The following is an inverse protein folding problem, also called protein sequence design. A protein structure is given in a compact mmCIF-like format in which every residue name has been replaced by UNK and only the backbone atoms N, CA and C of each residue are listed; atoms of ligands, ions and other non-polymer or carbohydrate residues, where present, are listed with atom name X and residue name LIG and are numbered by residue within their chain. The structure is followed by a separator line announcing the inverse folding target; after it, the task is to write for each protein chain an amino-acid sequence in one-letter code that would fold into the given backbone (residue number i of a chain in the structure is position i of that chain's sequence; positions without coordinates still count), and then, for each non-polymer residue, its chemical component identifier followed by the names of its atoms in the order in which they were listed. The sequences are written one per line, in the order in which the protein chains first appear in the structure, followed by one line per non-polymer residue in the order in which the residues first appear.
data_IF_857839042637
#
_entry.id   IF_857839042637
#
_cell.length_a   1.000
_cell.length_b   1.000
_cell.length_c   1.000
_cell.angle_alpha   90.00
_cell.angle_beta   90.00
_cell.angle_gamma   90.00
#
_symmetry.space_group_name_H-M   'P 1'
#
loop_
_entity.id
_entity.type
_entity.pdbx_description
1 polymer ?
#
# COMPACT_ATOMS: atom_id res chain seq x y z
N UNK A 1 35.34 -36.77 -9.11
CA UNK A 1 34.33 -36.91 -8.73
C UNK A 1 33.32 -36.25 -8.48
N UNK A 2 32.28 -37.39 -9.22
CA UNK A 2 31.24 -36.98 -10.38
C UNK A 2 30.70 -36.89 -9.56
N UNK A 3 29.78 -35.30 -9.49
CA UNK A 3 28.55 -35.42 -9.04
C UNK A 3 27.17 -36.06 -9.63
N UNK A 4 26.30 -36.96 -9.04
CA UNK A 4 25.33 -37.56 -9.33
C UNK A 4 24.08 -36.46 -8.36
N UNK A 5 23.23 -36.11 -9.31
CA UNK A 5 21.71 -35.66 -9.18
C UNK A 5 21.45 -34.41 -9.76
N UNK A 6 21.19 -34.54 -11.06
CA UNK A 6 20.15 -33.77 -12.08
C UNK A 6 19.63 -35.07 -13.09
N UNK A 7 18.83 -35.62 -12.55
CA UNK A 7 18.00 -36.83 -13.22
C UNK A 7 17.29 -36.02 -14.72
N UNK A 8 17.37 -36.02 -15.61
CA UNK A 8 16.85 -36.42 -16.94
C UNK A 8 15.15 -35.30 -16.65
N UNK A 9 14.58 -34.86 -17.62
CA UNK A 9 13.51 -34.18 -17.76
C UNK A 9 12.23 -35.25 -17.18
N UNK A 10 12.07 -34.34 -15.97
CA UNK A 10 10.54 -34.94 -15.75
C UNK A 10 10.04 -33.97 -16.27
N UNK A 11 9.23 -34.40 -17.39
CA UNK A 11 7.89 -33.91 -18.03
C UNK A 11 6.78 -34.16 -17.19
N UNK A 12 5.76 -32.87 -16.88
CA UNK A 12 4.94 -33.00 -15.62
C UNK A 12 4.05 -34.40 -16.27
N UNK A 13 3.83 -35.03 -15.03
CA UNK A 13 2.98 -35.89 -15.51
C UNK A 13 1.41 -35.46 -15.43
N UNK A 14 0.24 -36.03 -16.02
CA UNK A 14 -1.02 -35.43 -16.18
C UNK A 14 -1.65 -34.96 -15.05
N UNK A 15 -1.16 -35.78 -13.94
CA UNK A 15 -1.67 -35.73 -12.35
C UNK A 15 -1.21 -34.07 -11.95
N UNK A 16 0.36 -34.09 -12.01
CA UNK A 16 0.79 -32.81 -11.54
C UNK A 16 0.02 -31.48 -12.85
N UNK A 17 -0.40 -31.70 -13.84
CA UNK A 17 -1.17 -30.95 -14.95
C UNK A 17 -2.54 -30.70 -13.86
N UNK A 18 -3.36 -31.65 -13.46
CA UNK A 18 -4.67 -31.86 -13.17
C UNK A 18 -4.41 -31.35 -11.74
N UNK A 19 -3.28 -31.00 -10.56
CA UNK A 19 -3.10 -30.39 -9.35
C UNK A 19 -2.87 -28.66 -9.60
N UNK A 20 -2.03 -28.73 -10.82
CA UNK A 20 -1.87 -27.62 -11.01
C UNK A 20 -3.00 -26.56 -11.06
N UNK A 21 -4.06 -27.39 -12.39
CA UNK A 21 -5.23 -26.87 -12.77
C UNK A 21 -6.29 -26.58 -11.64
N UNK A 22 -6.21 -27.45 -10.69
CA UNK A 22 -6.84 -27.44 -9.47
C UNK A 22 -6.39 -26.19 -8.54
N UNK A 23 -5.27 -25.80 -8.46
CA UNK A 23 -4.97 -24.91 -7.22
C UNK A 23 -4.63 -23.25 -8.12
N UNK A 24 -4.38 -23.48 -9.60
CA UNK A 24 -4.48 -21.87 -9.95
C UNK A 24 -5.60 -21.50 -11.29
N UNK A 25 -6.61 -22.38 -10.93
CA UNK A 25 -7.50 -22.02 -12.72
C UNK A 25 -7.22 -22.98 -13.70
N UNK A 26 -8.08 -22.90 -14.88
CA UNK A 26 -7.78 -23.19 -16.51
C UNK A 26 -6.66 -21.63 -17.08
N UNK A 27 -5.33 -22.34 -16.95
CA UNK A 27 -4.85 -21.19 -18.24
C UNK A 27 -5.50 -21.35 -19.52
N UNK A 28 -6.27 -19.72 -19.80
CA UNK A 28 -6.70 -19.89 -21.40
C UNK A 28 -6.12 -19.82 -22.01
N UNK A 29 -5.31 -21.43 -23.05
CA UNK A 29 -4.70 -21.71 -23.77
C UNK A 29 -4.76 -20.22 -25.24
N UNK A 30 -3.91 -19.08 -25.33
CA UNK A 30 -3.61 -18.56 -26.22
C UNK A 30 -3.52 -19.35 -27.79
N UNK A 31 -4.41 -19.10 -28.02
CA UNK A 31 -4.85 -19.51 -29.68
C UNK A 31 -3.38 -18.78 -30.31
N UNK A 32 -2.86 -19.25 -30.34
CA UNK A 32 -1.31 -19.10 -31.59
C UNK A 32 -1.14 -20.19 -32.08
N UNK A 33 -1.53 -20.70 -33.31
CA UNK A 33 -1.32 -21.66 -33.78
C UNK A 33 -2.23 -22.42 -35.00
N UNK A 34 -1.43 -21.68 -36.11
CA UNK A 34 -1.79 -22.16 -37.32
C UNK A 34 -3.43 -22.52 -38.03
N UNK A 35 -3.59 -21.00 -38.92
CA UNK A 35 -4.63 -20.76 -39.49
C UNK A 35 -4.50 -19.76 -40.84
N UNK A 36 -4.19 -20.43 -42.26
CA UNK A 36 -4.29 -19.21 -43.20
C UNK A 36 -5.02 -18.69 -43.46
N UNK A 37 -4.91 -17.21 -43.53
CA UNK A 37 -5.55 -16.03 -44.34
C UNK A 37 -7.10 -15.88 -43.67
N UNK A 38 -6.56 -14.35 -43.67
CA UNK A 38 -7.63 -13.39 -44.04
C UNK A 38 -9.11 -13.73 -42.81
N UNK A 39 -8.86 -12.68 -41.65
CA UNK A 39 -10.56 -12.24 -41.01
C UNK A 39 -10.22 -11.87 -39.32
N UNK A 40 -10.35 -10.16 -39.34
CA UNK A 40 -10.31 -9.78 -38.24
C UNK A 40 -9.49 -9.90 -37.37
N UNK A 41 -8.34 -9.17 -36.77
CA UNK A 41 -7.73 -8.59 -35.81
C UNK A 41 -9.08 -8.56 -34.87
N UNK A 42 -9.34 -9.31 -33.22
CA UNK A 42 -9.85 -8.40 -32.27
C UNK A 42 -8.72 -8.05 -31.26
N UNK A 43 -8.63 -6.96 -31.96
CA UNK A 43 -8.22 -6.03 -30.70
C UNK A 43 -8.96 -6.05 -29.61
N UNK A 44 -8.51 -6.78 -28.34
CA UNK A 44 -9.47 -5.90 -27.25
C UNK A 44 -9.13 -5.00 -26.90
N UNK A 45 -9.89 -4.49 -27.86
CA UNK A 45 -10.26 -3.02 -27.17
C UNK A 45 -10.31 -2.72 -25.55
N UNK A 46 -9.75 -2.56 -24.38
CA UNK A 46 -10.59 -2.42 -23.60
C UNK A 46 -10.93 -0.74 -23.44
N UNK A 47 -11.32 -0.65 -24.72
CA UNK A 47 -12.34 0.72 -24.80
C UNK A 47 -13.60 0.28 -23.95
N UNK A 48 -14.03 0.69 -23.22
CA UNK A 48 -15.02 0.01 -22.25
C UNK A 48 -16.40 1.19 -22.73
N UNK A 49 -15.83 2.37 -23.35
CA UNK A 49 -16.76 3.50 -23.19
C UNK A 49 -17.70 3.73 -22.16
N UNK A 50 -18.56 4.85 -22.64
CA UNK A 50 -19.31 5.39 -21.66
C UNK A 50 -20.67 4.46 -20.74
N UNK A 51 -20.40 3.36 -20.83
CA UNK A 51 -21.35 2.49 -20.61
C UNK A 51 -22.13 2.14 -19.29
N UNK A 52 -21.14 2.72 -18.40
CA UNK A 52 -20.94 2.38 -16.63
C UNK A 52 -21.00 3.64 -16.05
N UNK A 53 -20.46 4.88 -16.63
CA UNK A 53 -21.10 5.72 -16.04
C UNK A 53 -22.24 6.42 -15.04
N UNK A 54 -22.54 5.63 -15.05
CA UNK A 54 -23.81 5.90 -14.08
C UNK A 54 -24.44 4.84 -13.34
N UNK A 55 -24.47 4.93 -11.79
CA UNK A 55 -24.89 3.52 -11.06
C UNK A 55 -25.89 2.75 -11.93
N UNK A 56 -27.33 3.45 -12.55
CA UNK A 56 -28.52 2.75 -13.14
C UNK A 56 -27.48 1.83 -14.21
N UNK A 57 -26.54 1.82 -14.54
CA UNK A 57 -26.03 1.06 -16.00
C UNK A 57 -24.85 0.33 -15.49
N UNK A 58 -24.51 0.20 -14.11
CA UNK A 58 -23.20 -0.40 -13.12
C UNK A 58 -23.02 -1.88 -14.03
N UNK A 59 -21.72 -1.79 -14.15
CA UNK A 59 -20.84 -3.47 -14.95
C UNK A 59 -21.60 -4.87 -13.93
N UNK A 60 -22.02 -5.52 -14.24
CA UNK A 60 -22.27 -6.67 -13.43
C UNK A 60 -21.47 -7.75 -13.10
N UNK A 61 -20.81 -7.75 -12.09
CA UNK A 61 -19.64 -8.74 -11.99
C UNK A 61 -20.13 -10.17 -11.32
N UNK A 62 -19.90 -11.16 -12.04
CA UNK A 62 -20.11 -12.49 -11.30
C UNK A 62 -18.61 -13.08 -10.63
N UNK A 63 -19.42 -13.60 -9.72
CA UNK A 63 -17.86 -14.54 -9.15
C UNK A 63 -18.59 -15.78 -10.09
N UNK A 64 -17.26 -16.91 -10.60
CA UNK A 64 -17.28 -17.79 -10.85
C UNK A 64 -17.71 -19.30 -9.87
N UNK A 65 -18.26 -19.77 -10.08
CA UNK A 65 -18.61 -21.24 -8.70
C UNK A 65 -17.21 -21.92 -8.72
N UNK A 66 -16.28 -20.95 -7.61
CA UNK A 66 -15.29 -21.79 -6.71
C UNK A 66 -15.76 -22.50 -5.86
N UNK A 67 -14.87 -23.74 -5.57
CA UNK A 67 -15.71 -24.84 -4.61
C UNK A 67 -15.25 -24.06 -3.18
N UNK A 68 -14.37 -23.31 -3.24
CA UNK A 68 -13.46 -22.98 -1.62
C UNK A 68 -13.70 -21.46 -1.27
N UNK A 69 -15.13 -21.38 -1.06
CA UNK A 69 -15.50 -20.04 -0.25
C UNK A 69 -15.49 -18.65 -0.75
N UNK A 70 -14.70 -18.69 -1.77
CA UNK A 70 -13.79 -17.60 -1.72
C UNK A 70 -14.53 -16.27 -2.44
N UNK A 71 -15.35 -15.73 -2.23
CA UNK A 71 -16.02 -14.59 -3.01
C UNK A 71 -15.17 -13.86 -3.82
N UNK A 72 -14.79 -13.93 -4.85
CA UNK A 72 -14.02 -13.06 -5.35
C UNK A 72 -14.13 -12.21 -6.89
N UNK A 73 -14.15 -11.33 -7.33
CA UNK A 73 -14.43 -10.63 -8.23
C UNK A 73 -13.28 -9.19 -8.65
N UNK A 74 -13.11 -9.30 -9.72
CA UNK A 74 -12.24 -9.31 -10.42
C UNK A 74 -12.23 -8.10 -12.12
N UNK A 75 -12.12 -7.29 -12.45
CA UNK A 75 -12.35 -6.14 -13.63
C UNK A 75 -10.96 -5.54 -13.67
N UNK A 76 -11.06 -5.07 -15.29
CA UNK A 76 -9.85 -4.42 -15.31
C UNK A 76 -10.61 -3.14 -15.62
N UNK A 77 -10.39 -1.65 -15.78
CA UNK A 77 -11.26 -0.89 -16.72
C UNK A 77 -10.35 0.92 -16.96
N UNK A 78 -10.84 1.60 -17.53
CA UNK A 78 -9.79 2.55 -17.53
C UNK A 78 -11.05 4.30 -17.46
N UNK A 79 -10.03 4.81 -16.42
CA UNK A 79 -10.57 6.20 -17.18
C UNK A 79 -10.46 7.23 -17.50
N UNK A 80 -11.15 7.34 -18.93
CA UNK A 80 -11.07 8.56 -20.10
C UNK A 80 -11.74 8.89 -20.76
N UNK A 81 -12.34 9.67 -20.73
CA UNK A 81 -11.45 11.40 -20.62
C UNK A 81 -11.52 11.43 -18.81
N UNK A 82 -10.96 13.41 -18.65
CA UNK A 82 -10.91 13.45 -17.09
C UNK A 82 -12.24 13.42 -16.98
N UNK A 83 -12.25 13.08 -15.58
CA UNK A 83 -14.02 13.54 -14.95
C UNK A 83 -14.73 11.78 -15.38
N UNK A 84 -14.33 11.05 -16.10
CA UNK A 84 -14.83 9.47 -16.43
C UNK A 84 -14.77 8.84 -14.64
N UNK A 85 -15.69 7.97 -14.45
CA UNK A 85 -16.20 7.09 -13.55
C UNK A 85 -17.04 5.68 -13.53
N UNK A 86 -16.28 4.97 -13.42
CA UNK A 86 -16.58 3.52 -13.75
C UNK A 86 -17.53 2.94 -12.56
N UNK A 87 -18.66 2.91 -12.61
CA UNK A 87 -19.93 1.82 -11.96
C UNK A 87 -19.83 0.40 -11.40
N UNK A 88 -19.77 -0.70 -10.69
CA UNK A 88 -19.95 -1.96 -11.27
C UNK A 88 -20.43 -2.27 -10.27
N UNK A 89 -21.18 -3.59 -10.08
CA UNK A 89 -22.60 -3.89 -9.49
C UNK A 89 -21.76 -5.64 -8.97
N UNK A 90 -21.61 -5.56 -7.89
CA UNK A 90 -21.35 -7.41 -7.61
C UNK A 90 -22.53 -8.07 -7.43
N UNK A 91 -22.46 -8.92 -8.07
CA UNK A 91 -23.69 -9.51 -8.25
C UNK A 91 -23.28 -10.45 -6.98
N UNK A 92 -24.62 -11.23 -5.84
CA UNK A 92 -24.58 -12.00 -4.80
C UNK A 92 -24.10 -13.24 -5.68
N UNK A 93 -23.31 -14.11 -4.51
CA UNK A 93 -23.27 -15.74 -4.83
C UNK A 93 -24.31 -16.46 -5.05
N UNK A 94 -24.53 -17.52 -5.65
CA UNK A 94 -25.40 -18.72 -6.22
C UNK A 94 -25.67 -19.64 -5.08
N UNK A 95 -24.68 -19.76 -4.01
CA UNK A 95 -23.88 -20.15 -2.87
C UNK A 95 -24.57 -19.01 -1.34
N UNK A 96 -25.23 -19.84 -0.56
CA UNK A 96 -25.35 -19.37 0.52
C UNK A 96 -24.04 -19.32 1.27
N UNK A 97 -23.39 -17.71 1.97
CA UNK A 97 -22.23 -18.06 2.77
C UNK A 97 -21.98 -17.23 4.26
N UNK A 98 -21.66 -18.38 5.08
CA UNK A 98 -21.70 -17.97 6.54
C UNK A 98 -20.52 -17.30 7.02
N UNK A 99 -20.54 -15.75 8.23
CA UNK A 99 -19.72 -15.83 8.66
C UNK A 99 -18.21 -14.65 7.81
N UNK A 100 -18.80 -14.55 6.65
CA UNK A 100 -17.65 -13.07 5.67
C UNK A 100 -18.49 -11.57 6.22
N UNK A 101 -17.92 -11.02 6.59
CA UNK A 101 -17.98 -9.37 7.48
C UNK A 101 -17.46 -8.16 6.57
N UNK A 102 -16.59 -8.25 6.21
CA UNK A 102 -15.96 -7.28 5.65
C UNK A 102 -16.14 -7.11 4.09
N UNK A 103 -16.08 -6.18 3.17
CA UNK A 103 -15.81 -6.26 1.61
C UNK A 103 -14.35 -5.86 1.46
N UNK A 104 -13.30 -6.36 1.40
CA UNK A 104 -11.92 -5.85 1.13
C UNK A 104 -12.22 -5.57 -0.44
N UNK A 105 -11.48 -4.20 -0.96
CA UNK A 105 -12.04 -4.12 -2.04
C UNK A 105 -10.21 -3.77 -2.32
N UNK A 106 -9.33 -3.82 -3.41
CA UNK A 106 -8.49 -3.32 -4.39
C UNK A 106 -8.71 -2.40 -5.44
N UNK A 107 -7.91 -1.67 -5.70
CA UNK A 107 -7.98 -0.24 -6.98
C UNK A 107 -6.83 -0.14 -7.42
N UNK A 108 -6.13 -1.04 -8.44
CA UNK A 108 -4.21 -0.62 -8.43
C UNK A 108 -4.32 -0.22 -10.01
N UNK A 109 -3.55 0.98 -10.20
CA UNK A 109 -3.39 1.39 -11.70
C UNK A 109 -2.18 0.67 -12.38
N UNK A 110 -2.77 0.35 -13.50
CA UNK A 110 -1.69 -0.42 -14.10
C UNK A 110 -0.67 0.73 -14.95
N UNK A 111 -0.77 1.54 -14.69
CA UNK A 111 0.48 2.71 -15.39
C UNK A 111 1.09 3.03 -14.24
N UNK A 112 2.56 2.72 -13.74
CA UNK A 112 3.55 3.97 -13.08
C UNK A 112 3.13 5.61 -13.37
N UNK A 113 2.87 6.49 -11.99
CA UNK A 113 2.37 7.69 -12.64
C UNK A 113 1.04 8.17 -12.95
N UNK A 114 -0.21 6.90 -12.98
CA UNK A 114 -1.16 7.12 -13.92
C UNK A 114 -2.11 7.37 -13.10
N UNK A 115 -3.54 6.87 -12.77
CA UNK A 115 -4.75 6.90 -12.43
C UNK A 115 -4.40 6.83 -10.94
N UNK A 116 -4.40 8.26 -10.23
CA UNK A 116 -4.64 7.77 -8.76
C UNK A 116 -6.28 7.66 -8.25
N UNK A 117 -6.55 6.62 -8.08
CA UNK A 117 -8.06 5.90 -7.79
C UNK A 117 -8.70 6.69 -6.52
N UNK A 118 -9.75 6.87 -6.56
CA UNK A 118 -10.77 7.35 -5.59
C UNK A 118 -12.10 5.62 -5.73
N UNK A 119 -12.32 5.21 -4.32
CA UNK A 119 -13.50 4.33 -4.33
C UNK A 119 -14.53 5.25 -3.17
N UNK A 120 -16.24 4.92 -4.54
CA UNK A 120 -17.18 5.19 -3.20
C UNK A 120 -17.92 3.40 -3.49
N UNK A 121 -18.54 3.52 -2.12
CA UNK A 121 -19.25 1.98 -2.47
C UNK A 121 -20.76 2.48 -1.93
N UNK A 122 -21.64 2.00 -2.53
CA UNK A 122 -23.46 2.07 -2.50
C UNK A 122 -24.20 0.72 -1.94
N UNK A 123 -24.97 0.57 -1.45
CA UNK A 123 -25.91 -0.24 -0.69
C UNK A 123 -26.64 -0.85 -2.07
N UNK A 124 -27.57 -1.27 -2.00
CA UNK A 124 -28.81 -2.16 -3.14
C UNK A 124 -29.91 -0.50 -3.79
N UNK A 125 -29.54 0.01 -2.42
CA UNK A 125 -30.92 1.43 -2.39
C UNK A 125 -30.06 2.26 -3.44
N UNK A 126 -28.82 2.08 -3.80
CA UNK A 126 -27.73 3.64 -3.79
C UNK A 126 -27.68 4.46 -2.97
N UNK A 127 -27.40 4.06 -1.05
CA UNK A 127 -27.11 5.04 -0.48
C UNK A 127 -25.50 4.50 -0.45
N UNK A 128 -24.60 5.51 -0.09
CA UNK A 128 -24.02 5.72 0.34
C UNK A 128 -23.02 4.81 1.58
N UNK A 129 -22.41 3.46 1.55
CA UNK A 129 -21.89 3.06 2.63
C UNK A 129 -20.52 3.43 3.00
N UNK A 130 -20.26 3.42 4.67
CA UNK A 130 -18.64 3.73 5.01
C UNK A 130 -17.66 3.25 4.29
N UNK A 131 -16.76 3.73 4.10
CA UNK A 131 -15.38 3.06 3.15
C UNK A 131 -14.79 3.28 4.29
N UNK A 132 -13.19 2.28 4.85
CA UNK A 132 -12.42 2.74 5.38
C UNK A 132 -11.22 2.14 4.77
N UNK A 133 -10.24 3.42 4.04
CA UNK A 133 -9.27 2.87 3.29
C UNK A 133 -8.19 2.76 4.38
N UNK A 134 -7.74 1.40 3.89
CA UNK A 134 -6.55 0.75 4.59
C UNK A 134 -4.88 1.31 4.01
N UNK A 135 -4.83 1.67 2.88
CA UNK A 135 -3.68 2.06 2.09
C UNK A 135 -4.23 3.06 0.89
N UNK A 136 -2.98 3.52 0.53
CA UNK A 136 -3.63 4.29 -0.71
C UNK A 136 -2.18 5.21 -1.18
N UNK A 137 -1.55 4.33 -1.55
CA UNK A 137 -0.40 5.09 -2.06
C UNK A 137 0.09 4.24 -3.25
N UNK A 138 1.33 5.07 -4.30
CA UNK A 138 1.55 4.32 -5.37
C UNK A 138 0.66 3.74 -6.32
N UNK A 139 0.03 4.53 -6.64
CA UNK A 139 -1.28 3.91 -7.40
C UNK A 139 -2.24 2.68 -7.02
N UNK A 140 -2.28 2.09 -5.82
CA UNK A 140 -2.82 1.17 -5.38
C UNK A 140 -3.69 1.90 -3.37
N UNK A 141 -4.66 1.85 -4.14
CA UNK A 141 -5.85 1.50 -3.21
C UNK A 141 -6.53 0.61 -2.52
N UNK A 142 -6.53 0.44 -1.40
CA UNK A 142 -6.75 -1.12 -0.73
C UNK A 142 -7.76 -0.23 0.65
N UNK A 143 -9.12 -0.35 0.50
CA UNK A 143 -10.12 -0.41 1.50
C UNK A 143 -11.20 -1.40 1.83
N UNK A 144 -11.67 -1.45 3.08
CA UNK A 144 -12.48 -2.33 3.35
C UNK A 144 -14.01 -1.68 3.56
N UNK A 145 -15.10 -2.54 3.48
CA UNK A 145 -16.60 -1.91 3.90
C UNK A 145 -17.11 -2.64 4.95
N UNK A 146 -17.31 -2.03 5.89
CA UNK A 146 -18.45 -3.19 6.88
C UNK A 146 -19.53 -2.97 6.68
N UNK A 147 -19.85 -4.21 7.03
CA UNK A 147 -21.35 -4.50 6.93
C UNK A 147 -21.90 -4.61 5.56
N UNK A 148 -21.26 -4.75 4.59
CA UNK A 148 -21.21 -5.39 2.87
C UNK A 148 -21.81 -6.71 3.07
N UNK A 149 -22.49 -7.59 3.44
CA UNK A 149 -22.84 -8.95 3.36
C UNK A 149 -23.16 -9.51 1.81
N UNK A 150 -22.23 -10.66 1.64
CA UNK A 150 -22.07 -11.48 0.79
C UNK A 150 -23.45 -11.42 -0.52
N UNK A 151 -24.65 -11.46 0.35
CA UNK A 151 -25.98 -11.88 -0.32
C UNK A 151 -26.67 -10.50 -0.92
N UNK A 152 -26.51 -9.58 -0.42
CA UNK A 152 -26.84 -8.32 -0.63
C UNK A 152 -26.07 -7.90 -2.39
N UNK A 153 -26.90 -6.92 -3.04
CA UNK A 153 -25.56 -6.56 -4.03
C UNK A 153 -25.30 -5.07 -3.85
N UNK A 154 -24.01 -5.15 -3.89
CA UNK A 154 -23.28 -3.55 -4.06
C UNK A 154 -22.83 -3.22 -4.90
N UNK A 155 -22.71 -1.94 -5.09
CA UNK A 155 -22.11 -0.90 -5.91
C UNK A 155 -20.65 -0.35 -5.60
N UNK A 156 -19.82 -0.77 -6.73
CA UNK A 156 -18.31 0.04 -6.61
C UNK A 156 -18.92 1.40 -7.56
N UNK A 157 -17.70 2.14 -7.63
CA UNK A 157 -17.88 3.25 -7.91
C UNK A 157 -16.35 3.88 -7.67
N UNK A 158 -15.41 3.49 -9.01
CA UNK A 158 -14.27 3.83 -9.36
C UNK A 158 -14.00 5.63 -10.14
N UNK A 159 -13.71 6.48 -9.69
CA UNK A 159 -13.38 7.98 -10.54
C UNK A 159 -11.45 8.08 -9.82
N UNK A 160 -11.24 9.17 -10.21
CA UNK A 160 -9.57 9.64 -10.27
C UNK A 160 -10.04 10.38 -8.96
N UNK A 161 -8.95 10.90 -7.98
CA UNK A 161 -9.00 11.25 -6.73
C UNK A 161 -8.65 12.57 -7.12
N UNK A 162 -8.53 12.80 -8.26
CA UNK A 162 -7.89 14.53 -8.68
C UNK A 162 -8.24 14.38 -9.88
N UNK A 163 -8.43 16.14 -9.90
CA UNK A 163 -8.41 16.76 -11.43
C UNK A 163 -6.99 17.04 -12.08
N UNK A 164 -5.93 16.41 -11.51
CA UNK A 164 -4.87 16.87 -12.42
C UNK A 164 -4.27 16.25 -13.49
N UNK A 165 -4.52 16.84 -14.57
CA UNK A 165 -4.33 16.18 -16.21
C UNK A 165 -3.37 14.96 -16.10
N UNK A 166 -2.47 14.47 -15.17
CA UNK A 166 -1.37 13.76 -14.98
C UNK A 166 -1.93 12.07 -14.80
N UNK A 167 -2.47 12.23 -13.67
CA UNK A 167 -3.34 11.40 -12.84
C UNK A 167 -4.74 11.32 -12.75
N UNK A 168 -5.23 12.43 -13.67
CA UNK A 168 -6.84 12.19 -13.73
C UNK A 168 -7.30 10.80 -14.56
N UNK A 169 -6.56 10.48 -15.01
CA UNK A 169 -6.83 8.81 -16.29
C UNK A 169 -6.04 8.04 -16.42
N UNK A 170 -5.95 6.76 -17.12
CA UNK A 170 -5.35 6.08 -16.95
C UNK A 170 -6.06 4.43 -16.47
N UNK A 171 -5.20 3.25 -16.45
CA UNK A 171 -6.16 1.99 -16.82
C UNK A 171 -5.72 1.40 -15.48
N UNK A 172 -6.81 0.78 -14.91
CA UNK A 172 -7.25 -0.06 -13.58
C UNK A 172 -7.31 -1.19 -13.70
N UNK A 173 -6.79 -2.62 -12.07
CA UNK A 173 -7.43 -3.55 -12.08
C UNK A 173 -8.43 -3.08 -10.60
N UNK A 174 -9.43 -3.58 -10.80
CA UNK A 174 -10.58 -3.82 -9.56
C UNK A 174 -10.39 -5.34 -8.86
N UNK A 175 -10.01 -5.61 -7.91
CA UNK A 175 -10.62 -6.56 -6.87
C UNK A 175 -11.09 -6.66 -5.49
N UNK A 176 -12.23 -7.09 -5.68
CA UNK A 176 -13.01 -7.21 -4.67
C UNK A 176 -13.08 -8.45 -4.16
N UNK A 177 -13.48 -8.73 -2.87
CA UNK A 177 -13.24 -9.91 -1.80
C UNK A 177 -13.91 -9.95 -0.62
N UNK A 178 -14.75 -11.18 -0.22
CA UNK A 178 -15.48 -10.66 1.21
C UNK A 178 -14.59 -11.98 2.18
N UNK A 179 -14.58 -11.07 3.53
CA UNK A 179 -13.42 -11.74 4.33
C UNK A 179 -13.97 -11.86 5.92
N UNK A 180 -14.11 -13.19 6.60
CA UNK A 180 -14.49 -13.28 7.78
C UNK A 180 -14.07 -12.40 9.28
N UNK A 181 -13.26 -11.53 8.64
CA UNK A 181 -12.13 -10.67 9.86
C UNK A 181 -12.22 -9.05 9.12
N UNK A 182 -12.73 -8.26 9.75
CA UNK A 182 -12.81 -6.87 8.84
C UNK A 182 -11.08 -6.45 9.61
N UNK A 183 -10.49 -5.38 9.25
CA UNK A 183 -8.83 -5.43 9.20
C UNK A 183 -9.28 -3.83 9.97
N UNK A 184 -8.61 -3.92 11.00
CA UNK A 184 -8.58 -2.52 12.18
C UNK A 184 -7.44 -2.12 11.66
N UNK A 185 -7.03 -0.50 11.59
CA UNK A 185 -6.05 -0.08 11.97
C UNK A 185 -6.26 1.09 12.97
N UNK A 186 -4.70 1.33 13.93
CA UNK A 186 -4.85 1.82 15.04
C UNK A 186 -4.90 3.33 14.60
N UNK A 187 -5.52 4.25 16.04
CA UNK A 187 -5.48 5.35 15.91
C UNK A 187 -4.46 5.72 16.33
N UNK A 188 -2.95 6.34 15.49
CA UNK A 188 -1.50 6.48 16.76
C UNK A 188 -1.63 8.33 16.98
N UNK A 189 -2.69 9.18 16.26
CA UNK A 189 -2.81 10.71 16.30
C UNK A 189 -4.49 11.08 16.00
N UNK A 190 -4.92 12.24 16.43
CA UNK A 190 -5.77 12.94 15.79
C UNK A 190 -5.87 14.54 16.74
N UNK A 191 -5.96 15.33 15.59
CA UNK A 191 -5.48 16.64 15.81
C UNK A 191 -6.20 17.42 15.06
N UNK A 192 -6.24 19.03 15.63
CA UNK A 192 -7.33 20.13 14.68
C UNK A 192 -5.86 21.28 14.44
N UNK A 193 -6.21 21.53 13.61
CA UNK A 193 -4.95 22.44 12.67
C UNK A 193 -5.78 23.74 12.23
N UNK A 194 -5.45 24.91 12.92
CA UNK A 194 -6.42 26.10 12.27
C UNK A 194 -5.15 27.24 11.91
N UNK A 195 -5.99 28.20 11.48
CA UNK A 195 -5.28 29.47 10.85
C UNK A 195 -4.25 30.15 11.92
N UNK A 196 -4.26 29.82 13.10
CA UNK A 196 -3.31 30.69 13.90
C UNK A 196 -2.02 29.25 14.30
N UNK A 197 -2.68 28.09 14.23
CA UNK A 197 -1.50 26.82 14.68
C UNK A 197 -1.83 25.53 13.24
N UNK A 198 -1.26 26.32 12.11
CA UNK A 198 -1.38 25.64 11.06
C UNK A 198 -0.57 24.37 11.16
N UNK A 199 0.66 24.31 12.21
CA UNK A 199 1.65 23.16 12.01
C UNK A 199 1.84 22.54 13.52
N UNK A 200 1.90 21.03 13.88
CA UNK A 200 2.12 20.70 15.20
C UNK A 200 3.06 19.49 14.88
N UNK A 201 3.65 19.17 16.20
CA UNK A 201 4.55 18.35 16.62
C UNK A 201 3.99 17.19 17.26
N UNK A 202 4.28 16.28 17.31
CA UNK A 202 4.03 14.41 18.21
C UNK A 202 5.52 14.11 18.20
N UNK A 203 6.32 13.58 19.64
CA UNK A 203 6.95 12.75 19.62
C UNK A 203 6.70 10.98 19.46
N UNK A 204 7.59 9.85 18.91
CA UNK A 204 7.50 8.98 18.60
C UNK A 204 8.68 8.19 18.64
N UNK A 205 8.40 7.15 19.94
CA UNK A 205 9.69 6.57 20.37
C UNK A 205 9.39 5.24 20.06
N UNK A 206 10.51 4.15 19.55
CA UNK A 206 10.63 3.17 18.85
C UNK A 206 12.01 2.48 19.59
N UNK A 207 11.56 1.51 20.30
CA UNK A 207 12.31 0.68 21.11
C UNK A 207 13.63 -0.18 20.80
N UNK A 208 12.78 -1.18 19.31
CA UNK A 208 13.44 -1.93 18.70
C UNK A 208 12.54 -1.73 17.47
N UNK A 209 13.82 -2.49 16.17
CA UNK A 209 13.44 -2.42 14.87
C UNK A 209 11.75 -2.47 14.27
N UNK A 210 11.34 -1.53 13.91
CA UNK A 210 9.43 -1.42 13.30
C UNK A 210 9.25 -1.40 12.12
N UNK A 211 8.69 -2.15 11.40
CA UNK A 211 7.79 -1.99 10.20
C UNK A 211 6.28 -1.57 10.19
N UNK A 212 5.74 0.08 9.97
CA UNK A 212 4.89 0.38 10.33
C UNK A 212 4.53 0.57 8.77
N UNK A 213 2.89 0.67 8.60
CA UNK A 213 2.28 1.29 8.00
C UNK A 213 1.74 2.78 8.73
N UNK A 214 1.38 3.71 7.80
CA UNK A 214 1.22 4.94 8.70
C UNK A 214 0.22 5.24 7.01
N UNK A 215 -1.02 5.76 7.64
CA UNK A 215 -1.78 6.55 6.57
C UNK A 215 -2.40 7.83 7.25
N UNK A 216 -2.19 9.36 6.38
CA UNK A 216 -2.96 10.03 7.09
C UNK A 216 -4.43 10.74 6.49
N UNK A 217 -5.45 10.52 6.96
CA UNK A 217 -6.55 11.10 7.17
C UNK A 217 -6.81 12.43 6.89
N UNK A 218 -7.53 12.96 6.43
CA UNK A 218 -7.81 14.49 6.72
C UNK A 218 -9.61 14.36 6.05
N UNK A 219 -10.05 15.19 7.45
CA UNK A 219 -11.33 15.29 7.60
C UNK A 219 -12.05 16.27 6.10
N UNK A 220 -13.21 16.19 5.92
CA UNK A 220 -13.83 16.91 4.46
C UNK A 220 -14.25 18.56 5.42
N UNK A 221 -13.75 19.63 4.25
CA UNK A 221 -13.65 20.80 4.96
C UNK A 221 -15.15 21.70 4.05
N UNK A 222 -15.07 22.99 4.77
CA UNK A 222 -16.53 23.24 4.36
C UNK A 222 -16.47 24.57 2.61
N UNK A 223 -14.99 24.76 3.59
CA UNK A 223 -14.11 25.70 2.34
C UNK A 223 -12.77 24.88 1.49
N UNK A 224 -13.38 24.37 0.77
CA UNK A 224 -12.05 23.13 0.04
C UNK A 224 -11.57 23.99 -1.10
N UNK A 225 -10.81 24.81 -0.72
CA UNK A 225 -10.04 25.40 -1.58
C UNK A 225 -8.75 24.74 -2.07
N UNK A 226 -8.97 23.41 -2.29
CA UNK A 226 -8.02 22.23 -2.68
C UNK A 226 -6.42 22.53 -1.17
N UNK A 227 -7.19 22.24 -0.06
CA UNK A 227 -6.71 22.66 1.19
C UNK A 227 -6.08 21.44 1.21
N UNK A 228 -3.99 21.26 1.43
CA UNK A 228 -3.45 20.18 1.89
C UNK A 228 -3.01 20.24 3.04
N UNK A 229 -3.04 18.34 3.65
CA UNK A 229 -2.12 18.37 4.90
C UNK A 229 -1.45 17.64 4.69
N UNK A 230 -0.19 17.08 5.41
CA UNK A 230 1.05 16.43 4.99
C UNK A 230 1.45 15.96 6.71
N UNK A 231 2.22 15.35 6.82
CA UNK A 231 2.89 14.82 7.85
C UNK A 231 4.36 14.04 7.44
N UNK A 232 4.94 14.56 7.79
CA UNK A 232 6.54 13.96 8.23
C UNK A 232 7.39 13.38 9.30
N UNK A 233 7.53 12.10 9.15
CA UNK A 233 8.64 11.92 10.49
C UNK A 233 10.31 11.77 10.00
N UNK A 234 10.34 12.68 11.54
CA UNK A 234 11.73 13.10 10.96
C UNK A 234 12.94 12.39 12.22
N UNK A 235 14.14 11.95 12.28
CA UNK A 235 14.61 10.89 12.66
C UNK A 235 15.58 12.32 14.12
N UNK A 236 16.45 12.05 14.75
CA UNK A 236 17.12 12.16 15.27
C UNK A 236 18.06 13.65 14.84
N UNK A 237 18.51 13.29 13.45
CA UNK A 237 19.52 13.76 12.15
C UNK A 237 18.61 15.01 11.92
N UNK A 238 17.07 14.79 12.04
CA UNK A 238 16.56 15.59 11.18
C UNK A 238 15.89 15.40 9.46
N UNK A 239 16.26 14.10 9.36
CA UNK A 239 15.98 13.56 8.21
C UNK A 239 14.72 13.01 8.25
N UNK A 240 14.45 13.11 7.25
CA UNK A 240 13.05 12.29 7.16
C UNK A 240 13.01 10.85 6.22
N UNK A 241 12.19 10.03 7.27
CA UNK A 241 12.12 8.85 6.91
C UNK A 241 10.52 8.39 6.47
N UNK A 242 9.91 9.42 6.79
CA UNK A 242 8.07 9.22 6.17
C UNK A 242 7.42 10.16 5.35
N UNK A 243 7.11 10.28 5.34
CA UNK A 243 6.16 11.72 4.57
C UNK A 243 4.75 11.31 4.03
N UNK A 244 3.81 11.79 3.75
CA UNK A 244 2.12 11.49 3.37
C UNK A 244 1.93 13.21 3.23
N UNK A 245 1.18 13.06 2.02
CA UNK A 245 0.16 14.66 1.91
C UNK A 245 -0.92 13.52 1.56
N UNK A 246 -1.97 14.92 1.80
CA UNK A 246 -3.41 13.94 1.39
C UNK A 246 -4.42 15.64 1.37
N UNK A 247 -4.97 15.29 0.57
CA UNK A 247 -6.08 16.61 0.66
C UNK A 247 -7.30 16.71 1.58
N UNK A 248 -8.22 17.78 1.79
CA UNK A 248 -8.99 17.49 2.56
C UNK A 248 -10.47 16.66 2.18
N UNK A 249 -11.04 15.48 2.94
CA UNK A 249 -11.57 14.66 2.82
C UNK A 249 -11.52 13.45 2.55
N UNK A 250 -9.82 13.14 2.12
CA UNK A 250 -9.02 11.74 1.25
C UNK A 250 -8.36 11.37 3.14
N UNK A 251 -7.84 10.16 2.41
CA UNK A 251 -6.83 9.36 3.33
C UNK A 251 -6.08 8.73 2.22
N UNK A 252 -4.87 9.35 2.53
CA UNK A 252 -3.62 8.83 1.45
C UNK A 252 -2.35 8.36 2.57
N UNK A 253 -1.66 7.06 2.02
CA UNK A 253 -0.54 6.58 3.10
C UNK A 253 0.51 6.94 1.94
N UNK A 254 1.61 6.43 2.33
CA UNK A 254 2.78 6.38 1.68
C UNK A 254 3.56 4.91 2.08
N UNK A 255 4.31 4.60 1.02
CA UNK A 255 5.08 3.13 1.71
C UNK A 255 5.51 2.63 2.92
N UNK A 256 5.06 1.72 3.41
CA UNK A 256 6.03 0.94 4.99
C UNK A 256 7.16 1.67 4.99
N UNK A 257 7.13 2.07 6.44
CA UNK A 257 8.73 2.44 6.55
C UNK A 257 9.22 1.81 7.76
N UNK A 258 10.49 1.34 7.35
CA UNK A 258 10.97 0.60 8.86
C UNK A 258 12.26 1.25 9.56
N UNK A 259 11.49 1.69 11.01
CA UNK A 259 12.21 2.23 11.97
C UNK A 259 13.09 1.73 12.50
N UNK A 260 14.25 2.29 12.87
CA UNK A 260 15.35 1.71 13.84
C UNK A 260 14.61 1.82 15.35
N UNK A 261 15.81 2.04 16.10
CA UNK A 261 15.10 1.95 17.36
C UNK A 261 15.80 3.23 17.56
N UNK A 262 15.18 4.46 18.44
CA UNK A 262 15.29 5.92 18.31
C UNK A 262 14.07 6.44 18.89
N UNK A 263 14.49 8.08 18.82
CA UNK A 263 13.24 9.02 19.32
C UNK A 263 12.96 9.60 17.69
N UNK A 264 12.16 9.86 17.39
CA UNK A 264 11.73 10.28 16.38
C UNK A 264 10.59 11.81 16.61
N UNK A 265 10.20 12.15 15.66
CA UNK A 265 9.45 13.60 15.80
C UNK A 265 8.12 13.58 14.68
N UNK A 266 7.43 13.55 14.66
CA UNK A 266 6.24 13.44 13.75
C UNK A 266 6.10 14.92 13.17
N UNK A 267 5.39 15.98 12.26
CA UNK A 267 5.22 17.32 11.94
C UNK A 267 4.35 16.78 11.32
N UNK A 268 2.97 17.40 11.42
CA UNK A 268 1.96 17.74 10.72
C UNK A 268 1.52 19.19 10.84
N UNK A 269 1.46 19.12 9.06
CA UNK A 269 1.20 20.94 8.56
C UNK A 269 -0.06 20.46 7.96
N UNK A 270 -1.28 21.85 7.76
CA UNK A 270 -2.03 22.93 6.49
C UNK A 270 -1.95 23.64 6.41
N UNK A 271 -2.23 23.74 5.00
CA UNK A 271 -2.02 25.11 4.13
C UNK A 271 -2.51 25.19 2.95
N UNK A 272 -3.19 26.25 2.15
CA UNK A 272 -3.84 26.19 1.04
C UNK A 272 -2.63 26.83 -0.62
N UNK A 273 -2.99 25.83 -1.47
CA UNK A 273 -2.10 25.88 -2.98
C UNK A 273 -1.57 27.64 -2.69
N UNK A 274 -2.61 28.71 -2.76
CA UNK A 274 -2.22 29.93 -2.89
C UNK A 274 -1.54 30.61 -1.48
N UNK A 275 -1.11 30.17 -0.52
CA UNK A 275 -0.79 30.53 0.90
C UNK A 275 -1.63 31.17 1.35
N UNK A 276 -3.11 31.47 1.40
CA UNK A 276 -3.81 31.93 1.93
C UNK A 276 -4.03 31.75 3.01
N UNK A 277 -4.97 32.10 4.02
CA UNK A 277 -5.62 31.73 5.71
C UNK A 277 -6.20 30.58 5.33
N UNK A 278 -5.65 29.41 6.24
CA UNK A 278 -7.12 28.43 6.48
C UNK A 278 -7.91 28.92 6.98
N UNK A 279 -9.54 28.73 6.32
CA UNK A 279 -10.46 29.01 5.97
C UNK A 279 -11.72 28.57 7.22
N UNK A 280 -11.23 27.25 7.14
CA UNK A 280 -11.81 25.98 8.25
C UNK A 280 -10.50 25.46 8.97
N UNK A 281 -11.28 24.94 9.96
CA UNK A 281 -9.94 24.30 11.01
C UNK A 281 -10.07 22.79 10.20
N UNK A 282 -9.05 22.55 9.76
CA UNK A 282 -8.56 20.90 9.54
C UNK A 282 -8.21 19.32 10.66
N UNK A 283 -9.25 18.54 10.58
CA UNK A 283 -9.30 17.22 11.67
C UNK A 283 -8.41 16.90 10.99
N UNK A 284 -7.46 16.35 11.67
CA UNK A 284 -6.70 14.86 11.19
C UNK A 284 -6.49 13.81 12.08
N UNK A 285 -6.28 12.81 10.81
CA UNK A 285 -5.89 11.25 11.93
C UNK A 285 -4.82 10.80 11.33
N UNK A 286 -3.61 10.39 12.39
CA UNK A 286 -2.51 9.12 11.65
C UNK A 286 -3.70 8.42 12.23
N UNK A 287 -3.69 6.84 11.22
CA UNK A 287 -3.95 5.61 11.37
C UNK A 287 -2.70 5.07 11.06
N UNK A 288 -2.86 3.83 11.14
CA UNK A 288 -1.58 2.92 10.74
C UNK A 288 -1.64 1.26 11.43
N UNK A 289 -0.88 0.31 11.23
CA UNK A 289 -0.72 -0.72 11.66
C UNK A 289 0.84 -1.14 11.77
N UNK A 290 1.54 -1.72 13.01
CA UNK A 290 2.76 -2.01 13.17
C UNK A 290 2.78 -3.99 12.34
N UNK A 291 3.43 -3.78 11.50
CA UNK A 291 3.90 -4.91 10.87
C UNK A 291 4.79 -5.57 10.85
N UNK A 292 5.28 -5.57 12.15
CA UNK A 292 6.15 -6.44 12.76
C UNK A 292 5.80 -7.35 14.25
N UNK A 293 6.05 -8.66 12.66
CA UNK A 293 5.78 -9.90 14.04
C UNK A 293 6.70 -9.93 15.04
N UNK A 294 6.29 -10.01 16.43
CA UNK A 294 6.81 -10.38 17.35
C UNK A 294 7.79 -11.83 17.48
N UNK A 295 7.89 -12.66 16.64
CA UNK A 295 8.24 -13.85 16.45
C UNK A 295 9.45 -14.10 15.22
N UNK A 296 10.93 -13.70 16.06
CA UNK A 296 11.99 -14.16 15.52
C UNK A 296 12.46 -14.60 16.73
N UNK A 297 13.47 -15.88 16.69
CA UNK A 297 14.56 -16.50 17.60
C UNK A 297 15.49 -15.05 17.78
N UNK A 298 15.09 -14.88 19.15
CA UNK A 298 15.97 -13.52 19.72
C UNK A 298 17.15 -13.92 19.46
N UNK A 299 17.89 -13.44 18.17
CA UNK A 299 19.58 -13.55 18.34
C UNK A 299 20.12 -13.16 20.33
N UNK A 300 19.88 -14.27 20.98
CA UNK A 300 20.97 -14.37 22.07
C UNK A 300 21.86 -14.01 21.81
N UNK A 301 22.45 -12.11 21.74
CA UNK A 301 24.33 -12.45 22.09
C UNK A 301 24.42 -13.31 23.21
N UNK A 302 25.25 -14.36 22.66
CA UNK A 302 25.91 -15.36 24.28
C UNK A 302 26.87 -14.65 24.76
N UNK A 303 27.70 -13.31 24.43
CA UNK A 303 28.48 -12.80 25.35
C UNK A 303 28.15 -11.83 25.88
N UNK A 304 27.13 -11.31 25.96
CA UNK A 304 26.38 -10.30 26.73
C UNK A 304 25.67 -10.59 27.70
N UNK A 305 26.14 -10.93 29.37
CA UNK A 305 25.69 -11.23 30.19
C UNK A 305 26.08 -9.93 31.64
N UNK A 306 25.33 -9.43 32.14
CA UNK A 306 24.45 -9.73 32.84
C UNK A 306 22.94 -9.54 32.59
N UNK A 307 21.89 -10.14 32.33
CA UNK A 307 20.31 -10.02 32.56
C UNK A 307 20.20 -9.12 33.66
N UNK A 308 19.94 -7.97 33.52
CA UNK A 308 19.13 -7.24 34.35
C UNK A 308 17.80 -8.07 35.20
N UNK A 309 17.93 -8.55 36.20
CA UNK A 309 16.87 -9.21 36.88
C UNK A 309 15.70 -8.26 37.30
N UNK A 310 14.72 -8.52 36.01
CA UNK A 310 12.90 -7.77 36.64
C UNK A 310 12.51 -8.89 37.82
N UNK A 311 12.70 -7.85 39.23
CA UNK A 311 12.40 -8.50 40.34
C UNK A 311 10.66 -8.00 41.06
N UNK A 312 9.94 -8.08 39.82
CA UNK A 312 8.29 -7.77 39.86
C UNK A 312 7.46 -9.39 39.35
N UNK A 313 6.95 -9.74 40.11
CA UNK A 313 6.48 -11.18 40.25
C UNK A 313 5.17 -10.19 38.57
N UNK A 314 5.46 -11.15 37.62
CA UNK A 314 4.48 -10.86 36.56
C UNK A 314 4.94 -10.36 35.61
N UNK A 315 6.33 -9.70 35.40
CA UNK A 315 6.74 -9.42 34.29
C UNK A 315 7.42 -9.86 33.15
N UNK A 316 6.69 -9.96 31.92
CA UNK A 316 7.52 -10.39 30.85
C UNK A 316 9.29 -9.67 30.67
N UNK A 317 10.15 -11.04 30.88
CA UNK A 317 11.55 -10.89 31.00
C UNK A 317 12.27 -10.08 29.57
N UNK A 318 11.57 -9.93 28.15
CA UNK A 318 11.62 -9.35 27.33
C UNK A 318 11.55 -8.12 26.92
N UNK A 319 10.92 -7.38 28.32
CA UNK A 319 10.57 -6.00 27.75
C UNK A 319 11.30 -5.35 29.45
N UNK A 320 11.98 -5.13 29.32
CA UNK A 320 12.53 -4.72 30.96
C UNK A 320 14.08 -3.31 30.49
N UNK A 321 12.99 -2.32 30.59
CA UNK A 321 13.77 -0.56 30.43
C UNK A 321 14.56 -0.77 31.78
N UNK A 322 15.36 0.52 31.41
CA UNK A 322 16.09 1.23 32.94
C UNK A 322 14.75 2.30 33.59
N UNK A 323 14.17 1.86 34.50
CA UNK A 323 12.72 2.31 35.31
C UNK A 323 12.30 1.33 35.82
N UNK A 324 12.08 0.58 35.19
CA UNK A 324 11.02 -0.63 36.04
C UNK A 324 9.40 -0.72 35.31
N UNK A 325 9.21 0.03 34.14
CA UNK A 325 8.68 0.28 33.31
C UNK A 325 8.67 -0.77 32.67
N UNK A 326 7.08 -1.69 32.50
CA UNK A 326 6.89 -2.89 31.81
C UNK A 326 6.10 -2.06 30.71
N UNK A 327 6.47 -2.25 29.10
CA UNK A 327 5.80 -1.77 28.11
C UNK A 327 5.26 -2.73 26.99
N UNK A 328 4.03 -3.29 26.74
CA UNK A 328 3.55 -4.15 25.74
C UNK A 328 4.09 -4.12 24.55
N UNK A 329 3.90 -2.31 24.07
CA UNK A 329 4.11 -1.90 22.91
C UNK A 329 5.38 -1.71 22.46
N UNK A 330 6.22 -1.98 21.58
CA UNK A 330 7.52 -1.53 21.33
C UNK A 330 7.46 0.20 20.72
N UNK A 331 6.39 0.64 20.04
CA UNK A 331 6.67 1.78 19.92
C UNK A 331 5.81 2.55 21.21
N UNK A 332 6.27 3.83 21.41
CA UNK A 332 5.41 4.54 22.46
C UNK A 332 4.93 5.90 21.76
N UNK A 333 3.97 6.37 22.20
CA UNK A 333 3.83 7.89 21.64
C UNK A 333 3.35 8.80 22.69
N UNK A 334 5.12 9.37 23.03
CA UNK A 334 5.20 9.69 24.58
C UNK A 334 4.34 11.27 25.07
N UNK A 335 3.80 11.05 24.24
CA UNK A 335 2.60 12.78 24.62
C UNK A 335 1.62 13.45 23.73
N UNK A 336 0.73 14.49 24.03
CA UNK A 336 -0.20 14.72 23.12
C UNK A 336 0.73 15.91 21.84
N UNK A 337 -0.11 16.35 20.70
CA UNK A 337 0.34 17.16 19.73
C UNK A 337 0.65 18.35 20.63
N UNK A 338 1.85 19.03 20.03
CA UNK A 338 2.56 20.51 21.03
C UNK A 338 2.71 21.09 19.31
N UNK A 339 2.35 22.60 19.48
CA UNK A 339 3.36 23.83 18.41
C UNK A 339 4.54 23.62 18.43
N UNK A 340 4.87 23.49 16.97
CA UNK A 340 6.43 23.50 16.68
C UNK A 340 6.88 24.64 17.78
N UNK A 341 8.11 24.25 18.30
CA UNK A 341 8.80 25.62 18.75
C UNK A 341 10.25 25.29 17.98
N UNK A 342 10.49 24.79 16.63
CA UNK A 342 11.57 24.78 15.72
C UNK A 342 11.05 24.33 14.55
N UNK A 343 11.61 25.44 13.37
CA UNK A 343 10.79 25.04 12.06
C UNK A 343 11.45 23.75 11.54
N UNK A 344 10.91 23.22 11.04
CA UNK A 344 10.97 21.91 10.23
C UNK A 344 12.34 22.49 9.47
N UNK A 345 13.09 22.07 8.87
CA UNK A 345 14.08 21.96 7.89
C UNK A 345 13.03 21.07 6.39
N UNK A 346 13.06 22.21 5.40
CA UNK A 346 12.30 22.42 4.79
C UNK A 346 11.82 20.67 3.85
N UNK A 347 11.18 20.09 4.03
CA UNK A 347 10.60 19.43 3.40
C UNK A 347 10.14 20.33 1.84
N UNK A 348 10.44 19.81 0.56
CA UNK A 348 9.53 20.77 -0.51
C UNK A 348 8.31 19.99 -0.07
N UNK A 349 7.04 21.89 0.41
CA UNK A 349 6.36 21.49 0.51
C UNK A 349 5.16 21.04 -0.61
N UNK A 350 3.99 19.89 -0.25
CA UNK A 350 3.47 19.07 -1.27
C UNK A 350 2.65 20.16 -1.80
N UNK A 351 2.14 21.35 -1.66
CA UNK A 351 0.74 22.33 -2.03
C UNK A 351 0.82 22.42 -3.50
N UNK A 352 1.77 22.49 -3.63
CA UNK A 352 2.65 22.84 -5.66
C UNK A 352 2.15 21.20 -6.21
N UNK A 353 2.22 20.48 -5.56
CA UNK A 353 2.17 18.98 -6.23
C UNK A 353 1.54 17.87 -5.04
N UNK A 354 0.61 17.78 -4.60
CA UNK A 354 0.32 16.99 -3.29
C UNK A 354 0.44 15.34 -4.16
N UNK A 355 -0.14 15.34 -5.14
CA UNK A 355 -0.39 14.01 -6.29
C UNK A 355 1.24 13.66 -6.32
N UNK A 356 2.15 14.14 -6.41
CA UNK A 356 3.72 14.14 -6.65
C UNK A 356 4.20 13.12 -5.46
N UNK A 357 3.47 13.44 -4.19
CA UNK A 357 4.31 12.86 -2.89
C UNK A 357 3.33 11.48 -2.68
N UNK A 358 1.88 11.36 -3.42
CA UNK A 358 1.23 10.22 -3.46
C UNK A 358 2.42 8.99 -4.67
N UNK A 359 2.93 9.55 -5.33
CA UNK A 359 3.41 8.23 -6.31
C UNK A 359 4.77 8.32 -5.69
N UNK A 360 5.59 9.55 -4.86
CA UNK A 360 7.21 9.86 -4.83
C UNK A 360 7.72 9.02 -3.18
N UNK A 361 6.81 8.68 -2.78
CA UNK A 361 7.37 7.82 -1.52
C UNK A 361 8.34 7.90 -0.90
N UNK A 362 8.73 8.77 0.22
CA UNK A 362 10.19 9.30 0.14
C UNK A 362 11.14 8.96 -0.61
N UNK A 363 11.12 9.83 -1.74
CA UNK A 363 12.13 10.04 -2.45
C UNK A 363 12.68 11.10 -2.21
N UNK A 364 13.86 11.04 -0.90
CA UNK A 364 15.23 12.07 -0.60
C UNK A 364 16.04 12.20 -2.62
N UNK A 365 15.72 13.53 -2.56
CA UNK A 365 15.86 13.65 -4.30
C UNK A 365 17.63 13.42 -4.31
N UNK A 366 17.56 12.25 -4.92
CA UNK A 366 19.22 11.81 -5.21
C UNK A 366 19.36 11.60 -6.22
N UNK A 367 19.23 13.26 -7.20
CA UNK A 367 19.61 13.40 -8.81
C UNK A 367 19.40 12.52 -9.55
N UNK A 368 18.80 12.78 -10.35
CA UNK A 368 18.34 11.90 -11.72
C UNK A 368 19.41 11.70 -12.46
N UNK A 369 20.55 10.78 -12.38
CA UNK A 369 21.53 10.42 -12.96
C UNK A 369 21.84 8.76 -12.94
N UNK A 370 21.30 8.45 -13.70
CA UNK A 370 20.81 6.84 -14.09
C UNK A 370 21.55 6.07 -12.95
N UNK A 371 20.73 5.38 -11.82
CA UNK A 371 20.90 4.52 -10.46
C UNK A 371 20.62 3.08 -11.69
N UNK A 372 21.67 2.38 -12.14
CA UNK A 372 21.32 1.11 -13.00
C UNK A 372 21.14 0.20 -11.86
N UNK A 373 20.83 0.22 -10.41
CA UNK A 373 20.36 -0.36 -8.90
C UNK A 373 18.73 -0.95 -8.71
N UNK A 374 17.91 0.11 -9.33
CA UNK A 374 17.01 0.40 -8.97
C UNK A 374 15.95 0.96 -10.59
N UNK A 375 15.18 0.25 -10.54
CA UNK A 375 14.04 -0.09 -11.74
C UNK A 375 12.85 1.18 -11.57
N UNK A 376 13.40 1.78 -12.07
CA UNK A 376 12.29 3.40 -12.17
C UNK A 376 11.50 3.14 -12.59
N UNK A 377 11.23 2.09 -13.52
CA UNK A 377 9.56 1.71 -14.22
C UNK A 377 8.97 0.78 -13.66
N UNK A 378 9.31 -0.27 -12.97
CA UNK A 378 8.60 -1.06 -12.07
C UNK A 378 9.49 -1.10 -11.15
N UNK A 379 9.77 -0.60 -9.50
CA UNK A 379 10.27 -0.22 -8.96
C UNK A 379 10.68 -2.35 -8.78
N UNK A 380 9.24 -3.00 -8.10
CA UNK A 380 9.08 -4.84 -7.64
C UNK A 380 9.56 -5.55 -8.96
N UNK A 381 10.35 -4.90 -10.06
CA UNK A 381 10.17 -6.22 -11.34
C UNK A 381 11.93 -5.81 -11.37
N UNK A 382 12.74 -6.70 -10.97
CA UNK A 382 13.68 -7.07 -9.94
C UNK A 382 15.14 -7.46 -11.05
N UNK A 383 13.93 -8.19 -12.10
CA UNK A 383 14.92 -8.69 -13.43
C UNK A 383 14.59 -8.11 -14.79
N UNK A 384 13.48 -7.13 -14.34
CA UNK A 384 12.99 -6.38 -15.29
C UNK A 384 12.51 -6.90 -16.95
N UNK A 385 11.67 -8.21 -16.26
CA UNK A 385 11.05 -9.06 -17.86
C UNK A 385 9.70 -8.51 -17.35
N UNK A 386 9.13 -6.99 -17.29
CA UNK A 386 8.13 -6.81 -17.62
C UNK A 386 7.11 -7.29 -16.13
N UNK A 387 7.44 -7.99 -15.31
CA UNK A 387 6.44 -9.30 -14.38
C UNK A 387 6.50 -9.11 -13.21
N UNK A 388 6.16 -8.27 -11.76
CA UNK A 388 6.36 -8.09 -10.87
C UNK A 388 5.88 -10.07 -10.35
N UNK A 389 6.73 -11.03 -10.02
CA UNK A 389 6.67 -12.57 -9.64
C UNK A 389 6.92 -12.74 -8.73
N UNK A 390 7.40 -13.77 -7.91
CA UNK A 390 7.60 -14.49 -6.63
C UNK A 390 9.35 -14.66 -6.92
N UNK A 391 9.69 -14.78 -8.21
CA UNK A 391 11.08 -14.33 -8.87
C UNK A 391 12.11 -13.42 -8.78
N UNK A 392 10.99 -11.82 -8.48
CA UNK A 392 11.78 -10.85 -8.17
C UNK A 392 12.51 -10.82 -6.39
N UNK A 393 11.14 -11.25 -5.78
CA UNK A 393 11.82 -11.53 -4.46
C UNK A 393 12.87 -12.32 -4.17
N UNK A 394 12.48 -13.43 -4.89
CA UNK A 394 13.85 -14.41 -4.64
C UNK A 394 15.35 -13.98 -5.16
N UNK A 395 14.96 -13.24 -6.17
CA UNK A 395 16.62 -12.53 -6.90
C UNK A 395 17.27 -11.93 -5.69
N UNK A 396 16.15 -10.71 -4.90
CA UNK A 396 16.61 -9.98 -3.96
C UNK A 396 17.37 -11.16 -2.76
N UNK A 397 16.45 -11.65 -2.12
CA UNK A 397 17.27 -12.73 -0.80
C UNK A 397 18.54 -13.43 -1.72
N UNK A 398 18.52 -14.04 -2.50
CA UNK A 398 19.88 -14.52 -3.04
C UNK A 398 20.72 -13.46 -2.83
N UNK A 399 20.62 -12.15 -3.59
CA UNK A 399 21.81 -11.47 -3.24
C UNK A 399 22.26 -11.16 -2.16
N UNK A 400 20.91 -11.31 -0.98
CA UNK A 400 21.36 -10.89 0.77
C UNK A 400 22.13 -12.11 0.99
N UNK A 401 21.69 -13.00 0.43
CA UNK A 401 22.42 -14.51 1.42
C UNK A 401 23.54 -14.63 0.56
N UNK A 402 24.03 -14.06 -0.26
CA UNK A 402 25.53 -14.24 -0.85
C UNK A 402 26.47 -12.55 -0.68
N UNK A 403 26.00 -11.73 -0.56
CA UNK A 403 26.66 -10.47 -0.24
C UNK A 403 26.19 -9.61 1.09
N UNK A 404 25.54 -9.95 1.92
CA UNK A 404 24.62 -9.22 3.07
C UNK A 404 24.32 -7.87 2.89
N UNK A 405 23.54 -7.40 3.82
CA UNK A 405 22.78 -5.95 3.60
C UNK A 405 24.01 -4.91 3.25
N UNK A 406 23.82 -3.91 2.04
CA UNK A 406 24.54 -3.13 1.52
C UNK A 406 24.43 -2.50 0.65
N UNK A 407 25.35 -1.45 -0.10
CA UNK A 407 25.15 -1.06 -1.56
C UNK A 407 25.25 -2.37 -2.71
N UNK A 408 24.66 -2.23 -3.56
CA UNK A 408 24.78 -3.23 -5.02
C UNK A 408 25.86 -2.84 -5.28
N UNK A 409 27.03 -3.76 -5.69
CA UNK A 409 27.95 -3.76 -6.38
C UNK A 409 27.80 -4.44 -7.26
N UNK A 410 26.84 -5.13 -7.72
CA UNK A 410 26.90 -5.78 -8.86
C UNK A 410 25.67 -4.74 -9.95
N UNK A 411 25.78 -3.86 -10.62
CA UNK A 411 24.79 -3.22 -10.97
C UNK A 411 24.66 -3.56 -12.45
N UNK A 412 25.08 -5.08 -13.06
CA UNK A 412 25.22 -4.68 -14.26
C UNK A 412 23.77 -5.72 -15.14
N UNK A 413 22.63 -6.23 -14.41
CA UNK A 413 21.78 -7.34 -14.35
C UNK A 413 20.55 -6.87 -13.60
N UNK A 414 20.73 -6.84 -12.61
CA UNK A 414 19.11 -6.98 -12.18
C UNK A 414 19.42 -5.29 -10.77
N UNK A 415 18.31 -5.23 -10.38
CA UNK A 415 17.50 -3.80 -9.76
C UNK A 415 17.11 -4.14 -8.44
N UNK A 416 18.05 -4.71 -7.52
CA UNK A 416 17.76 -5.25 -6.47
C UNK A 416 17.53 -4.20 -5.38
N UNK A 417 17.92 -2.95 -5.60
CA UNK A 417 17.20 -1.60 -4.85
C UNK A 417 16.34 -1.40 -5.20
N UNK A 418 14.97 -1.74 -4.74
CA UNK A 418 13.58 -1.84 -4.85
C UNK A 418 12.82 0.02 -4.67
N UNK A 419 13.08 -0.11 -3.09
CA UNK A 419 12.88 1.52 -2.49
C UNK A 419 13.24 2.41 -2.96
N UNK A 420 15.00 1.84 -3.56
CA UNK A 420 15.52 3.54 -4.16
C UNK A 420 16.12 4.06 -2.73
N UNK A 421 17.02 3.24 -1.51
CA UNK A 421 17.21 3.51 -0.84
C UNK A 421 18.75 3.94 -0.83
N UNK A 422 19.51 2.81 -1.74
CA UNK A 422 20.88 3.12 -2.14
C UNK A 422 21.19 1.83 -1.39
N UNK A 423 20.48 0.98 -0.94
CA UNK A 423 21.30 0.13 0.36
C UNK A 423 20.27 -1.21 -0.28
N UNK A 424 20.63 -2.51 -0.90
CA UNK A 424 19.88 -3.72 -0.75
C UNK A 424 20.06 -4.25 0.34
N UNK A 425 18.60 -4.80 0.94
CA UNK A 425 18.52 -5.23 2.64
C UNK A 425 17.09 -5.96 2.63
N UNK A 426 16.54 -6.61 3.83
CA UNK A 426 15.61 -7.33 3.48
C UNK A 426 14.18 -6.53 3.32
N UNK A 427 14.16 -5.23 3.44
CA UNK A 427 13.43 -4.29 3.48
C UNK A 427 13.36 -4.36 1.30
N UNK A 428 14.14 -4.60 0.80
CA UNK A 428 13.33 -4.97 -0.84
C UNK A 428 12.18 -6.29 -1.23
N UNK A 429 13.07 -7.33 -0.08
CA UNK A 429 12.51 -8.23 -0.46
C UNK A 429 10.95 -8.07 -0.47
N UNK A 430 10.47 -6.78 0.87
CA UNK A 430 9.46 -7.48 1.62
C UNK A 430 8.67 -6.32 0.48
N UNK A 431 9.42 -5.62 -0.41
CA UNK A 431 7.99 -4.21 -1.09
C UNK A 431 8.00 -5.21 -2.20
N UNK A 432 8.76 -6.40 -2.61
CA UNK A 432 8.42 -7.13 -3.71
C UNK A 432 7.24 -7.90 -3.34
N UNK A 433 7.03 -8.85 -2.07
CA UNK A 433 6.15 -9.41 -1.61
C UNK A 433 4.97 -9.05 -1.69
N UNK A 434 4.97 -7.71 -0.93
CA UNK A 434 3.79 -6.38 -0.90
C UNK A 434 3.37 -6.24 -1.94
N UNK A 435 3.80 -6.36 -3.26
CA UNK A 435 3.37 -5.72 -4.65
C UNK A 435 2.89 -6.92 -5.15
N UNK A 436 3.08 -8.43 -4.61
CA UNK A 436 2.71 -9.63 -5.01
C UNK A 436 1.33 -10.14 -4.41
N UNK A 437 1.00 -9.41 -2.81
CA UNK A 437 -0.27 -9.86 -2.26
C UNK A 437 -0.99 -8.85 -2.73
#
# INVERSE_FOLDING_TARGET
MSVHGISENLTPTAQDIAHLKALYGLRIEDETGNGSGEGREQESDSDDGPRNDQLFWAESLSVPPLPDQLIRYHVSGTIDPEGDVDYFALQPPTIEVEGLKALMISVRSTQPNGLIPELAVYDEDGRAMKVDVLRNDNGLLIAQVDGAEPDDRVYLEVRSATTSSGFSTGGYDLVAAFEATPTKLTRYAELELTNEQAETSMPLHVDRPQLLHLALEAKPVEHDQGVVAWVALYDEQGEVRYQAATLAGQTRSAPTVFLEPGDYRLVFHAETPDGSDLQDNVELRLIGANLSIPFGPGLVDPTTEPVLPCNQSGADPNYCLPAGSVVTDPIIWPGQPKPTTQPAVPVVSPVQAPDRWYWSGVQTAQTAAGQPRHNGLRPADVNNDGVVTPLDALLVVTYLNETGRGVATDVTTWFFDVNNDDLVSPIDVLFVLTTLA
#
